data_IF_579704634773
#
_entry.id   IF_579704634773
#
_cell.length_a   1.000
_cell.length_b   1.000
_cell.length_c   1.000
_cell.angle_alpha   90.00
_cell.angle_beta   90.00
_cell.angle_gamma   90.00
#
_symmetry.space_group_name_H-M   'P 1'
#
loop_
_entity.id
_entity.type
_entity.pdbx_description
1 polymer ?
#
# COMPACT_ATOMS: atom_id res chain seq x y z
N UNK A 1 15.29 14.46 -14.19
CA UNK A 1 14.93 13.04 -14.60
C UNK A 1 13.24 13.02 -14.68
N UNK A 2 12.79 13.26 -16.21
CA UNK A 2 11.42 12.54 -16.16
C UNK A 2 10.92 11.66 -15.99
N UNK A 3 11.67 10.63 -16.23
CA UNK A 3 11.28 9.14 -16.58
C UNK A 3 11.04 8.52 -14.52
N UNK A 4 11.81 9.37 -13.88
CA UNK A 4 11.58 9.20 -12.03
C UNK A 4 10.26 9.51 -11.89
N UNK A 5 10.10 10.65 -12.37
CA UNK A 5 8.70 11.28 -12.11
C UNK A 5 7.66 10.49 -12.04
N UNK A 6 7.33 9.75 -13.41
CA UNK A 6 6.10 9.35 -13.96
C UNK A 6 5.86 8.08 -13.51
N UNK A 7 7.03 7.25 -12.86
CA UNK A 7 6.99 5.71 -12.50
C UNK A 7 6.82 5.73 -10.65
N UNK A 8 7.03 6.82 -10.76
CA UNK A 8 6.92 7.52 -8.55
C UNK A 8 5.34 7.55 -8.64
N UNK A 9 4.49 8.77 -9.71
CA UNK A 9 3.11 8.98 -9.72
C UNK A 9 2.58 7.81 -9.80
N UNK A 10 2.39 7.10 -10.89
CA UNK A 10 2.06 5.16 -11.26
C UNK A 10 2.00 4.74 -9.97
N UNK A 11 3.15 4.55 -8.93
CA UNK A 11 3.56 3.69 -7.85
C UNK A 11 2.36 4.30 -6.69
N UNK A 12 2.53 5.68 -6.56
CA UNK A 12 1.49 6.24 -5.63
C UNK A 12 0.31 6.39 -5.78
N UNK A 13 -0.20 6.27 -6.90
CA UNK A 13 -1.63 6.28 -7.56
C UNK A 13 -1.92 4.67 -7.13
N UNK A 14 -1.16 3.91 -7.55
CA UNK A 14 -1.71 2.32 -7.10
C UNK A 14 -1.57 2.24 -5.94
N UNK A 15 -0.65 2.66 -4.80
CA UNK A 15 -0.84 2.69 -3.28
C UNK A 15 -2.11 3.17 -3.10
N UNK A 16 -2.99 4.48 -3.47
CA UNK A 16 -3.57 4.83 -3.12
C UNK A 16 -4.74 3.85 -2.88
N UNK A 17 -5.34 3.83 -4.39
CA UNK A 17 -6.13 2.77 -4.93
C UNK A 17 -6.29 1.37 -3.96
N UNK A 18 -4.96 1.12 -3.91
CA UNK A 18 -5.18 -0.35 -3.07
C UNK A 18 -5.09 -0.24 -1.53
N UNK A 19 -4.90 1.08 -1.24
CA UNK A 19 -4.42 1.48 0.48
C UNK A 19 -6.63 1.56 0.44
N UNK A 20 -6.97 2.03 -0.29
CA UNK A 20 -8.47 2.43 0.31
C UNK A 20 -9.13 1.55 -0.24
N UNK A 21 -9.05 0.02 -1.24
CA UNK A 21 -9.32 -1.25 -1.50
C UNK A 21 -9.45 -2.25 -0.18
N UNK A 22 -7.96 -1.69 0.53
CA UNK A 22 -7.99 -2.78 1.45
C UNK A 22 -8.68 -2.59 2.57
N UNK A 23 -8.63 -1.09 2.90
CA UNK A 23 -9.75 -0.33 3.95
C UNK A 23 -10.90 -1.11 3.92
N UNK A 24 -11.67 -0.89 2.72
CA UNK A 24 -13.11 -1.51 2.51
C UNK A 24 -13.08 -2.98 2.38
N UNK A 25 -12.21 -3.72 2.02
CA UNK A 25 -12.34 -5.13 2.28
C UNK A 25 -12.14 -5.66 3.10
N UNK A 26 -11.11 -4.96 4.56
CA UNK A 26 -11.09 -5.14 5.36
C UNK A 26 -12.49 -4.99 6.35
N UNK A 27 -13.10 -3.12 6.34
CA UNK A 27 -14.67 -3.38 6.61
C UNK A 27 -15.67 -3.71 6.33
N UNK A 28 -15.45 -4.72 5.11
CA UNK A 28 -16.48 -5.71 4.64
C UNK A 28 -16.26 -7.28 5.04
N UNK A 29 -15.15 -7.04 6.08
CA UNK A 29 -14.53 -8.74 6.49
C UNK A 29 -14.46 -9.73 5.18
N UNK A 30 -14.20 -8.87 4.33
CA UNK A 30 -13.82 -9.61 3.27
C UNK A 30 -12.02 -9.96 3.08
N UNK A 31 -12.02 -11.40 3.55
CA UNK A 31 -10.03 -11.36 3.28
C UNK A 31 -9.25 -11.72 2.44
N UNK A 32 -10.27 -12.38 1.84
CA UNK A 32 -9.74 -12.59 -0.08
C UNK A 32 -9.08 -11.28 -0.36
N UNK A 33 -9.83 -10.14 -0.68
CA UNK A 33 -9.85 -9.57 -1.20
C UNK A 33 -8.52 -8.47 -0.43
N UNK A 34 -9.36 -8.52 0.98
CA UNK A 34 -7.79 -7.70 1.73
C UNK A 34 -6.42 -8.15 1.61
N UNK A 35 -6.39 -9.84 1.47
CA UNK A 35 -5.14 -10.34 0.95
C UNK A 35 -4.60 -9.60 -0.09
N UNK A 36 -5.41 -9.47 -1.30
CA UNK A 36 -4.98 -9.18 -2.46
C UNK A 36 -4.74 -7.67 -2.96
N UNK A 37 -5.37 -6.98 -1.73
CA UNK A 37 -4.87 -5.96 -2.21
C UNK A 37 -3.68 -5.20 -1.21
N UNK A 38 -3.33 -5.97 0.18
CA UNK A 38 -2.29 -6.00 1.04
C UNK A 38 -0.89 -6.68 -0.38
N UNK A 39 -0.91 -7.70 -1.10
CA UNK A 39 0.14 -8.21 -2.07
C UNK A 39 0.30 -7.22 -2.89
N UNK A 40 -0.53 -6.04 -3.49
CA UNK A 40 -0.03 -5.06 -3.96
C UNK A 40 0.78 -4.06 -3.54
N UNK A 41 0.10 -3.73 -2.28
CA UNK A 41 1.03 -2.58 -1.46
C UNK A 41 2.08 -3.25 -1.02
N UNK A 42 2.21 -4.27 -0.67
CA UNK A 42 3.53 -4.80 -0.62
C UNK A 42 4.66 -4.83 -1.99
N UNK A 43 4.37 -5.31 -2.72
CA UNK A 43 4.89 -5.10 -4.48
C UNK A 43 5.61 -3.75 -4.66
N UNK A 44 4.15 -3.08 -4.52
CA UNK A 44 4.36 -1.15 -4.88
C UNK A 44 5.43 -0.74 -4.15
N UNK A 45 5.81 -0.97 -2.27
CA UNK A 45 6.67 -0.51 -1.81
C UNK A 45 8.04 -1.10 -1.83
N UNK A 46 8.56 -2.72 -2.37
CA UNK A 46 9.16 -2.72 -2.73
C UNK A 46 9.77 -3.01 -4.00
N UNK A 47 9.18 -2.66 -5.02
CA UNK A 47 8.99 -1.80 -6.48
C UNK A 47 10.03 -0.26 -6.04
N UNK A 48 9.08 0.54 -5.25
CA UNK A 48 9.75 1.60 -4.75
C UNK A 48 11.42 1.87 -4.38
N UNK A 49 11.74 0.94 -3.44
CA UNK A 49 12.93 0.23 -2.90
C UNK A 49 13.73 -0.28 -3.91
N UNK A 50 13.14 -1.00 -4.33
CA UNK A 50 14.35 -1.28 -5.68
C UNK A 50 14.88 -0.33 -6.64
N UNK A 51 13.81 0.57 -7.16
CA UNK A 51 14.26 1.71 -8.02
C UNK A 51 14.64 2.96 -7.31
N UNK A 52 15.15 2.54 -6.32
CA UNK A 52 15.63 3.67 -5.31
C UNK A 52 14.93 5.15 -5.25
N UNK A 53 13.39 5.01 -5.74
CA UNK A 53 12.51 6.07 -5.51
C UNK A 53 12.76 7.21 -4.70
N UNK A 54 12.38 8.34 -4.40
CA UNK A 54 12.33 9.49 -3.13
C UNK A 54 10.97 9.08 -3.05
N UNK A 55 10.61 9.86 -1.74
CA UNK A 55 9.29 9.42 -1.11
C UNK A 55 8.44 9.32 -1.66
N UNK A 56 6.99 9.13 -1.25
CA UNK A 56 6.44 9.68 -2.14
C UNK A 56 5.27 11.46 -1.12
N UNK A 57 4.62 11.80 -2.23
CA UNK A 57 4.42 12.77 -2.15
C UNK A 57 3.10 12.79 -0.49
N UNK A 58 2.30 11.88 -0.91
CA UNK A 58 1.63 11.41 0.74
C UNK A 58 2.29 10.91 1.23
N UNK A 59 2.21 11.40 2.67
CA UNK A 59 2.70 10.97 3.50
C UNK A 59 2.53 9.81 4.56
N UNK A 60 0.77 9.76 4.47
CA UNK A 60 -0.04 8.33 5.02
C UNK A 60 0.80 7.02 4.08
N UNK A 61 0.94 7.11 2.91
CA UNK A 61 1.69 6.08 2.17
C UNK A 61 3.15 5.91 2.44
N UNK A 62 4.19 6.64 2.93
CA UNK A 62 5.14 6.83 3.34
C UNK A 62 5.37 5.96 4.70
N UNK A 63 4.71 5.93 5.63
CA UNK A 63 4.28 5.69 6.97
C UNK A 63 3.81 3.94 6.82
N UNK A 64 2.72 3.90 5.64
CA UNK A 64 1.81 2.50 5.57
C UNK A 64 2.82 1.52 5.72
N UNK A 65 2.98 0.71 6.78
CA UNK A 65 3.32 -0.54 6.58
C UNK A 65 2.06 -1.53 6.38
N UNK A 66 2.06 -2.42 5.31
CA UNK A 66 1.29 -3.32 4.44
C UNK A 66 0.75 -4.48 5.38
N UNK A 67 1.57 -4.79 6.52
CA UNK A 67 1.47 -6.22 7.74
C UNK A 67 0.26 -5.43 8.64
N UNK A 68 0.12 -4.41 9.12
CA UNK A 68 -0.98 -4.23 10.03
C UNK A 68 -2.49 -4.07 9.32
N UNK A 69 -2.43 -4.15 7.65
CA UNK A 69 -3.75 -4.75 7.62
C UNK A 69 -4.41 -5.80 7.90
N UNK A 70 -3.46 -6.59 7.56
CA UNK A 70 -3.59 -8.42 7.68
C UNK A 70 -3.29 -8.39 9.42
N UNK A 71 -2.72 -7.55 10.19
CA UNK A 71 -2.70 -7.84 11.92
C UNK A 71 -4.30 -7.11 12.83
N UNK A 72 -5.12 -7.21 11.80
CA UNK A 72 -6.39 -7.00 12.81
C UNK A 72 -7.55 -8.70 13.45
N UNK A 73 -6.88 -8.87 14.24
CA UNK A 73 -7.39 -9.29 15.86
C UNK A 73 -6.10 -9.68 16.89
N UNK A 74 -5.64 -8.72 17.06
CA UNK A 74 -5.23 -8.68 18.76
C UNK A 74 -5.33 -7.41 19.66
N UNK A 75 -6.27 -7.23 19.71
CA UNK A 75 -6.89 -6.13 20.94
C UNK A 75 -8.01 -6.83 21.52
N UNK A 76 -7.82 -7.93 22.44
CA UNK A 76 -8.58 -8.22 22.99
C UNK A 76 -7.57 -8.59 24.62
N UNK A 77 -7.50 -7.86 25.35
CA UNK A 77 -7.57 -8.00 27.21
C UNK A 77 -7.52 -6.66 27.76
#
# INVERSE_FOLDING_TARGET
MPETNAAMAVLEQVLEIAYDGAISARDAGNKEKLEAFFEVLDWAKMQAEVMNLPKFSNNTLNELDPYTLLSGKKKAA
#
